data_IF_673468082665
#
_entry.id   IF_673468082665
#
_cell.length_a   1.000
_cell.length_b   1.000
_cell.length_c   1.000
_cell.angle_alpha   90.00
_cell.angle_beta   90.00
_cell.angle_gamma   90.00
#
_symmetry.space_group_name_H-M   'P 1'
#
loop_
_entity.id
_entity.type
_entity.pdbx_description
1 polymer ?
#
# COMPACT_ATOMS: atom_id res chain seq x y z
N UNK A 1 17.44 8.07 12.39
CA UNK A 1 16.96 6.69 12.60
C UNK A 1 15.72 6.92 11.92
N UNK A 2 14.74 6.14 11.03
CA UNK A 2 13.57 6.55 10.29
C UNK A 2 12.29 5.54 10.49
N UNK A 3 11.36 6.06 11.25
CA UNK A 3 10.54 5.06 11.42
C UNK A 3 9.23 4.86 10.58
N UNK A 4 9.22 3.48 10.55
CA UNK A 4 7.57 3.40 9.34
C UNK A 4 6.65 2.91 10.32
N UNK A 5 5.34 3.83 10.12
CA UNK A 5 4.56 2.94 11.29
C UNK A 5 3.27 2.36 10.12
N UNK A 6 2.93 1.26 10.30
CA UNK A 6 1.49 0.77 9.59
C UNK A 6 0.54 0.52 10.18
N UNK A 7 -0.45 1.40 9.36
CA UNK A 7 -1.58 1.74 10.31
C UNK A 7 -2.59 0.48 9.15
N UNK A 8 -3.43 -0.31 10.14
CA UNK A 8 -4.17 -1.07 9.22
C UNK A 8 -4.94 -1.46 10.30
N UNK A 9 -5.81 -1.33 11.21
CA UNK A 9 -6.68 -1.70 11.83
C UNK A 9 -6.37 -3.20 12.81
N UNK A 10 -5.24 -2.87 13.46
CA UNK A 10 -4.69 -3.29 15.06
C UNK A 10 -4.74 -4.77 14.72
N UNK A 11 -4.59 -5.66 13.42
CA UNK A 11 -5.21 -7.32 13.37
C UNK A 11 -3.44 -7.86 13.15
N UNK A 12 -3.33 -9.43 13.09
CA UNK A 12 -1.83 -10.18 12.99
C UNK A 12 -1.53 -9.59 11.73
N UNK A 13 -2.52 -9.72 11.17
CA UNK A 13 -1.88 -9.45 9.17
C UNK A 13 -1.34 -8.11 9.17
N UNK A 14 -1.54 -7.26 10.06
CA UNK A 14 -0.49 -5.94 10.09
C UNK A 14 0.55 -5.96 10.86
N UNK A 15 0.81 -6.76 11.86
CA UNK A 15 2.02 -7.41 12.87
C UNK A 15 3.02 -7.92 11.61
N UNK A 16 2.18 -9.12 11.16
CA UNK A 16 2.75 -10.03 10.20
C UNK A 16 3.61 -9.00 8.64
N UNK A 17 2.98 -8.23 8.55
CA UNK A 17 3.60 -7.35 7.57
C UNK A 17 4.88 -6.37 8.08
N UNK A 18 4.80 -5.83 9.14
CA UNK A 18 5.91 -5.27 9.97
C UNK A 18 6.90 -5.71 10.17
N UNK A 19 6.80 -7.19 10.72
CA UNK A 19 8.13 -8.02 10.75
C UNK A 19 8.50 -7.93 9.50
N UNK A 20 7.98 -8.70 8.45
CA UNK A 20 8.68 -8.61 7.03
C UNK A 20 9.19 -7.41 6.28
N UNK A 21 8.73 -5.86 6.69
CA UNK A 21 9.32 -4.95 6.28
C UNK A 21 10.49 -4.89 7.06
N UNK A 22 10.85 -5.01 8.43
CA UNK A 22 11.59 -4.72 9.41
C UNK A 22 12.64 -5.79 9.10
N UNK A 23 12.83 -7.33 8.75
CA UNK A 23 13.72 -7.67 7.73
C UNK A 23 14.12 -7.20 6.96
N UNK A 24 13.58 -7.33 5.70
CA UNK A 24 13.47 -6.78 4.42
C UNK A 24 14.49 -5.33 4.69
N UNK A 25 14.58 -4.35 5.30
CA UNK A 25 14.96 -3.13 5.95
C UNK A 25 16.47 -3.88 6.60
N UNK A 26 16.44 -4.78 7.99
CA UNK A 26 17.81 -5.15 7.92
C UNK A 26 18.33 -5.98 7.39
N UNK A 27 18.02 -6.87 6.23
CA UNK A 27 19.01 -7.26 5.04
C UNK A 27 19.85 -6.20 4.28
N UNK A 28 18.73 -5.22 3.63
CA UNK A 28 19.04 -3.58 3.19
C UNK A 28 20.09 -3.39 3.72
N UNK A 29 20.20 -3.14 5.06
CA UNK A 29 21.39 -2.63 5.79
C UNK A 29 20.92 -1.44 6.08
N UNK A 30 19.43 -0.86 6.38
CA UNK A 30 19.08 0.28 6.62
C UNK A 30 18.55 0.16 7.93
N UNK A 31 18.77 1.54 8.42
CA UNK A 31 18.74 1.72 9.72
C UNK A 31 17.19 2.55 10.01
N UNK A 32 16.06 1.64 10.35
CA UNK A 32 14.40 1.85 10.31
C UNK A 32 14.19 0.99 11.23
N UNK A 33 12.86 1.55 12.25
CA UNK A 33 12.14 1.16 12.42
C UNK A 33 10.43 0.93 12.52
N UNK A 34 9.98 -0.51 12.38
CA UNK A 34 9.05 -0.53 11.93
C UNK A 34 7.56 -1.05 13.03
N UNK A 35 6.33 -0.34 12.90
CA UNK A 35 5.68 -0.66 13.88
C UNK A 35 4.50 -0.70 13.33
N UNK A 36 3.54 -1.59 13.92
CA UNK A 36 1.99 -1.98 13.46
C UNK A 36 1.47 -0.93 14.63
N UNK A 37 0.64 -0.40 14.27
CA UNK A 37 -0.49 0.54 15.32
C UNK A 37 -1.79 0.55 14.46
N UNK A 38 -2.68 1.46 15.46
CA UNK A 38 -4.17 1.25 14.95
C UNK A 38 -4.49 3.32 14.71
N UNK A 39 -5.47 3.66 13.95
CA UNK A 39 -5.46 5.36 13.50
C UNK A 39 -5.66 5.86 14.80
N UNK A 40 -6.36 5.29 15.68
CA UNK A 40 -6.46 6.39 16.95
C UNK A 40 -4.85 6.08 18.10
N UNK A 41 -4.29 5.19 17.97
CA UNK A 41 -2.95 4.41 18.41
C UNK A 41 -2.04 5.62 17.74
N UNK A 42 -2.01 6.01 16.49
CA UNK A 42 -1.26 6.89 15.99
C UNK A 42 -0.81 7.82 17.03
N UNK A 43 0.78 7.96 16.78
CA UNK A 43 2.03 8.37 17.41
C UNK A 43 2.03 10.01 17.15
N UNK A 44 2.18 11.48 17.29
CA UNK A 44 2.90 11.95 16.36
C UNK A 44 4.17 11.92 15.58
N UNK A 45 4.39 11.76 14.59
CA UNK A 45 5.73 11.18 13.73
C UNK A 45 6.54 12.55 13.89
N UNK A 46 7.63 12.32 13.60
CA UNK A 46 8.95 12.96 13.42
C UNK A 46 9.05 13.22 12.01
N UNK A 47 9.89 14.38 11.83
CA UNK A 47 10.24 14.40 10.23
C UNK A 47 10.95 13.43 9.11
N UNK A 48 10.45 13.22 8.31
CA UNK A 48 10.69 12.01 7.57
C UNK A 48 10.60 10.52 8.09
N UNK A 49 9.08 10.69 9.20
CA UNK A 49 9.03 9.06 9.73
C UNK A 49 7.75 8.81 8.55
N UNK A 50 7.93 7.38 8.55
CA UNK A 50 6.40 7.02 7.23
C UNK A 50 5.58 6.32 7.35
N UNK A 51 4.31 7.22 7.48
CA UNK A 51 3.22 6.45 7.84
C UNK A 51 2.42 5.28 6.36
N UNK A 52 2.34 3.62 6.77
CA UNK A 52 2.03 2.97 5.62
C UNK A 52 0.04 2.99 6.03
N UNK A 53 -0.44 2.93 5.12
CA UNK A 53 -1.87 3.06 5.68
C UNK A 53 -2.79 1.72 4.64
N UNK A 54 -3.58 1.00 5.31
CA UNK A 54 -4.32 -0.23 4.80
C UNK A 54 -5.34 0.41 3.82
N UNK A 55 -5.33 -0.10 3.09
CA UNK A 55 -6.55 0.49 1.84
C UNK A 55 -7.85 0.71 2.87
N UNK A 56 -8.46 -0.07 2.98
CA UNK A 56 -9.79 0.64 4.12
C UNK A 56 -9.62 1.79 4.77
N UNK A 57 -8.27 2.48 4.86
CA UNK A 57 -8.14 3.41 5.45
C UNK A 57 -7.52 4.59 4.60
N UNK A 58 -8.29 4.29 3.11
CA UNK A 58 -7.85 5.27 1.98
C UNK A 58 -8.44 6.45 1.77
N UNK A 59 -9.83 6.44 2.70
CA UNK A 59 -10.56 7.65 2.80
C UNK A 59 -10.25 8.72 4.03
N UNK A 60 -9.07 8.01 5.27
CA UNK A 60 -8.66 9.09 6.02
C UNK A 60 -7.28 9.44 5.90
N UNK A 61 -7.20 9.26 4.77
CA UNK A 61 -5.81 9.79 4.11
C UNK A 61 -5.23 10.78 4.59
N UNK A 62 -6.20 11.94 3.48
CA UNK A 62 -6.22 13.45 3.74
C UNK A 62 -6.13 13.94 4.79
N UNK A 63 -7.01 13.48 5.72
CA UNK A 63 -7.59 13.99 7.03
C UNK A 63 -5.74 13.51 7.94
N UNK A 64 -5.10 12.34 7.59
CA UNK A 64 -3.95 12.22 8.42
C UNK A 64 -2.72 13.20 7.59
N UNK A 65 -2.79 13.30 6.45
CA UNK A 65 -2.36 14.03 5.97
C UNK A 65 -1.76 15.59 6.33
N UNK A 66 -2.70 15.99 6.71
CA UNK A 66 -3.34 17.13 7.76
C UNK A 66 -2.96 17.14 8.84
N UNK A 67 -3.08 16.22 9.46
CA UNK A 67 -2.78 16.23 11.08
C UNK A 67 -1.43 15.66 11.19
N UNK A 68 -0.47 15.03 9.98
CA UNK A 68 0.87 14.63 10.56
C UNK A 68 1.39 15.33 9.34
N UNK A 69 1.71 16.35 9.30
CA UNK A 69 2.23 16.85 8.07
C UNK A 69 3.99 16.68 7.65
N UNK A 70 4.63 16.19 8.62
CA UNK A 70 5.84 16.17 9.71
C UNK A 70 6.52 14.60 8.53
N UNK A 71 5.24 14.09 8.47
CA UNK A 71 5.59 12.12 8.27
C UNK A 71 4.57 12.30 6.47
N UNK A 72 5.57 10.86 6.04
CA UNK A 72 5.31 10.71 4.38
C UNK A 72 3.77 9.58 4.67
N UNK A 73 2.70 9.99 4.07
CA UNK A 73 1.38 9.10 4.53
C UNK A 73 1.07 8.42 3.43
N UNK A 74 1.07 6.85 2.97
CA UNK A 74 1.23 6.36 1.86
C UNK A 74 0.38 5.25 2.14
N UNK A 75 -0.23 4.85 1.20
CA UNK A 75 -1.87 3.86 1.02
C UNK A 75 -1.03 2.62 0.20
N UNK A 76 -1.18 1.17 1.09
CA UNK A 76 -0.96 0.28 0.56
C UNK A 76 -1.93 -0.43 -0.19
N UNK A 77 -1.86 -1.09 -1.49
CA UNK A 77 -2.05 -1.73 -2.30
C UNK A 77 -3.00 -2.84 -1.40
N UNK A 78 -4.21 -3.61 -1.43
CA UNK A 78 -5.11 -4.93 -1.35
C UNK A 78 -3.97 -5.87 -2.01
N UNK A 79 -2.95 -5.91 -2.73
CA UNK A 79 -2.08 -7.12 -3.18
C UNK A 79 -1.29 -7.19 -2.19
N UNK A 80 -0.60 -6.01 -2.06
CA UNK A 80 0.86 -6.07 -0.88
C UNK A 80 -0.04 -6.89 0.56
N UNK A 81 -1.35 -6.00 0.83
CA UNK A 81 -1.50 -6.36 2.13
C UNK A 81 -2.08 -7.95 1.90
N UNK A 82 -2.34 -8.56 1.12
CA UNK A 82 -3.18 -9.89 0.89
C UNK A 82 -1.73 -10.99 0.62
N UNK A 83 -0.65 -10.51 0.12
CA UNK A 83 0.90 -10.86 -0.19
C UNK A 83 1.31 -11.13 1.07
N UNK A 84 1.18 -10.28 1.97
CA UNK A 84 2.31 -9.57 2.78
C UNK A 84 3.41 -9.55 2.50
N UNK A 85 3.41 -8.89 1.52
CA UNK A 85 4.93 -8.52 0.79
C UNK A 85 5.64 -7.24 1.29
N UNK A 86 6.78 -7.44 2.27
CA UNK A 86 7.41 -6.75 2.53
C UNK A 86 8.39 -5.69 1.99
N UNK A 87 8.46 -6.50 1.01
CA UNK A 87 9.49 -5.68 0.16
C UNK A 87 9.10 -4.84 -1.01
N UNK A 88 7.71 -5.03 -1.32
CA UNK A 88 7.07 -4.11 -2.04
C UNK A 88 6.78 -2.89 -0.68
N UNK A 89 5.97 -3.64 0.49
CA UNK A 89 5.79 -2.35 1.19
C UNK A 89 6.86 -1.48 1.54
N UNK A 90 7.62 -1.78 1.70
CA UNK A 90 9.31 -1.08 2.05
C UNK A 90 8.99 -0.26 0.45
N UNK A 91 9.62 -0.24 -0.17
CA UNK A 91 9.81 -0.03 -2.14
C UNK A 91 8.70 1.42 -1.72
N UNK A 92 7.48 0.73 -1.48
CA UNK A 92 6.19 2.19 -0.81
C UNK A 92 7.04 2.70 -0.12
N UNK A 93 7.41 2.71 0.70
CA UNK A 93 7.72 3.32 1.83
C UNK A 93 8.69 4.76 1.59
N UNK A 94 9.79 3.76 1.10
CA UNK A 94 11.21 4.96 0.19
C UNK A 94 11.06 5.09 -0.99
N UNK A 95 9.76 5.28 -1.20
CA UNK A 95 9.35 6.26 -2.57
C UNK A 95 10.19 5.68 -3.68
N UNK A 96 10.54 4.54 -3.50
CA UNK A 96 10.99 3.75 -4.78
C UNK A 96 9.87 2.95 -5.56
N UNK A 97 9.34 3.53 -6.33
CA UNK A 97 7.81 3.33 -6.91
C UNK A 97 8.39 2.46 -8.68
N UNK A 98 8.66 1.30 -8.03
CA UNK A 98 8.38 0.37 -9.41
C UNK A 98 7.46 1.03 -9.92
N UNK A 99 7.47 2.02 -10.77
CA UNK A 99 6.73 2.31 -11.58
C UNK A 99 6.70 1.12 -13.04
N UNK A 100 5.56 0.22 -12.46
CA UNK A 100 4.44 -0.90 -13.25
C UNK A 100 3.06 -0.61 -12.83
N UNK A 101 2.70 0.54 -13.13
CA UNK A 101 1.42 0.66 -13.47
C UNK A 101 0.72 -0.47 -14.31
N UNK A 102 -0.46 -1.26 -13.90
CA UNK A 102 -1.45 -1.64 -14.45
C UNK A 102 -2.91 -1.95 -13.63
N UNK A 103 -3.58 -0.93 -13.16
CA UNK A 103 -4.98 -0.86 -14.11
C UNK A 103 -5.33 -1.86 -14.84
N UNK A 104 -6.59 -2.37 -13.70
CA UNK A 104 -7.40 -3.58 -14.08
C UNK A 104 -8.45 -3.26 -13.83
N UNK A 105 -9.18 -1.51 -14.94
CA UNK A 105 -10.26 -1.32 -15.30
C UNK A 105 -10.09 -2.21 -16.81
N UNK A 106 -11.20 -2.78 -17.02
CA UNK A 106 -11.53 -3.36 -17.98
C UNK A 106 -12.68 -3.91 -18.40
N UNK A 107 -13.53 -2.72 -17.99
CA UNK A 107 -15.06 -3.10 -18.39
C UNK A 107 -15.03 -2.81 -20.54
N UNK A 108 -14.75 -3.51 -20.50
CA UNK A 108 -15.59 -3.58 -22.29
C UNK A 108 -15.23 -5.20 -22.81
N UNK A 109 -16.30 -6.28 -22.80
CA UNK A 109 -16.48 -6.79 -23.99
C UNK A 109 -17.74 -7.00 -24.55
N UNK A 110 -18.45 -5.72 -25.05
CA UNK A 110 -19.67 -5.34 -26.40
C UNK A 110 -19.21 -5.26 -26.99
N UNK A 111 -18.75 -6.74 -27.98
CA UNK A 111 -18.65 -6.76 -29.46
C UNK A 111 -19.20 -7.68 -30.38
N UNK A 112 -20.29 -7.26 -30.87
CA UNK A 112 -20.65 -8.06 -31.75
C UNK A 112 -20.39 -9.69 -32.51
N UNK A 113 -21.17 -10.33 -31.86
CA UNK A 113 -21.18 -11.39 -32.47
C UNK A 113 -21.61 -11.08 -34.54
N UNK A 114 -21.07 -11.18 -35.35
CA UNK A 114 -21.72 -11.35 -36.61
C UNK A 114 -21.49 -12.56 -37.26
N UNK A 115 -22.94 -12.88 -36.89
CA UNK A 115 -23.54 -14.31 -37.56
C UNK A 115 -23.72 -14.14 -39.10
N UNK A 116 -22.22 -13.97 -39.93
CA UNK A 116 -22.51 -14.10 -41.07
C UNK A 116 -23.51 -15.79 -41.74
N UNK A 117 -24.77 -15.34 -42.52
CA UNK A 117 -25.15 -16.28 -43.42
C UNK A 117 -25.68 -15.51 -44.70
N UNK A 118 -25.59 -15.43 -46.15
CA UNK A 118 -25.73 -16.25 -46.94
C UNK A 118 -26.74 -17.02 -46.87
N UNK A 119 -27.46 -16.43 -48.40
CA UNK A 119 -28.09 -16.66 -49.15
C UNK A 119 -28.61 -15.96 -50.24
N UNK A 120 -27.89 -16.06 -51.18
CA UNK A 120 -28.35 -15.41 -53.02
C UNK A 120 -28.68 -16.61 -53.64
N UNK A 121 -29.84 -16.38 -54.21
CA UNK A 121 -30.86 -16.93 -55.27
C UNK A 121 -32.19 -16.57 -55.30
#
# INVERSE_FOLDING_TARGET
>A
MRNITIVCGAGVSSTFLSHRVAAVGIERGLNLAVTASSLVGLRPQAEGDVILLGPHLAAEVHSLREQQPRATVVVLTEAILRALDGEAALALALGEQADSGEASTSLDSSTATEARSSAHG
#
